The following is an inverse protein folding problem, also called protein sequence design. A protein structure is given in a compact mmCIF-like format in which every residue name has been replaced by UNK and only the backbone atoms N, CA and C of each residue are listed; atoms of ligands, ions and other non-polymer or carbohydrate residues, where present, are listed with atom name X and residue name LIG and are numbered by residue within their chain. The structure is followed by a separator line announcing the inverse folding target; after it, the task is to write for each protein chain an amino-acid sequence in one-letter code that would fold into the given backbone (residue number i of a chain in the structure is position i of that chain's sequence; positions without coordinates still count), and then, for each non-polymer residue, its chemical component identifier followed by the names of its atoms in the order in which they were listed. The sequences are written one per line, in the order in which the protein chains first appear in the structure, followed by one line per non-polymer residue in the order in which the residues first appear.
data_IF_729823387310
#
_entry.id   IF_729823387310
#
_cell.length_a   1.000
_cell.length_b   1.000
_cell.length_c   1.000
_cell.angle_alpha   90.00
_cell.angle_beta   90.00
_cell.angle_gamma   90.00
#
_symmetry.space_group_name_H-M   'P 1'
#
loop_
_entity.id
_entity.type
_entity.pdbx_description
1 polymer ?
#
# COMPACT_ATOMS: atom_id res chain seq x y z
N UNK A 1 -4.57 -10.93 6.29
CA UNK A 1 -3.70 -9.91 7.12
C UNK A 1 -2.73 -8.92 6.53
N UNK A 2 -2.76 -8.56 5.43
CA UNK A 2 -1.88 -7.77 4.76
C UNK A 2 -2.47 -5.90 5.07
N UNK A 3 -1.59 -4.90 5.26
CA UNK A 3 -1.53 -3.52 5.52
C UNK A 3 -0.97 -2.49 4.72
N UNK A 4 -1.45 -1.86 4.25
CA UNK A 4 -0.65 -0.66 3.53
C UNK A 4 -0.86 0.16 3.74
N UNK A 5 0.37 1.36 3.75
CA UNK A 5 0.14 2.21 4.39
C UNK A 5 0.66 3.36 3.47
N UNK A 6 0.44 4.37 2.67
CA UNK A 6 0.37 5.36 1.65
C UNK A 6 0.53 6.91 1.92
N UNK A 7 2.14 7.07 1.82
CA UNK A 7 2.51 8.66 1.87
C UNK A 7 2.55 9.10 0.84
N UNK A 8 2.28 10.52 0.51
CA UNK A 8 2.78 10.60 -0.35
C UNK A 8 2.40 12.44 -0.31
N UNK A 9 3.00 13.36 -1.03
CA UNK A 9 2.89 14.82 -0.82
C UNK A 9 1.84 15.18 -1.84
N UNK A 10 0.88 14.34 -2.70
CA UNK A 10 -0.44 14.90 -3.20
C UNK A 10 -1.64 14.80 -2.39
N UNK A 11 -2.29 15.52 -2.44
CA UNK A 11 -3.30 15.55 -1.81
C UNK A 11 -4.61 14.75 -2.54
N UNK A 12 -5.46 13.96 -1.59
CA UNK A 12 -6.26 13.07 -2.77
C UNK A 12 -7.27 13.48 -2.53
N UNK A 13 -8.50 14.22 -3.42
CA UNK A 13 -9.82 14.97 -2.99
C UNK A 13 -10.69 14.03 -1.60
N UNK A 14 -10.76 14.56 -0.95
CA UNK A 14 -11.86 14.08 0.19
C UNK A 14 -12.92 13.35 -0.76
N UNK A 15 -13.73 13.83 -2.29
CA UNK A 15 -14.94 13.11 -2.68
C UNK A 15 -14.49 11.48 -2.95
N UNK A 16 -12.95 11.49 -3.93
CA UNK A 16 -12.26 10.15 -4.15
C UNK A 16 -11.46 9.45 -3.24
N UNK A 17 -11.79 9.54 -1.76
CA UNK A 17 -11.04 8.41 -1.09
C UNK A 17 -11.43 7.82 -1.16
N UNK A 18 -12.16 7.34 -0.63
CA UNK A 18 -13.06 6.12 -0.28
C UNK A 18 -12.71 5.16 -1.44
N UNK A 19 -13.48 5.52 -3.12
CA UNK A 19 -13.18 4.94 -4.41
C UNK A 19 -11.73 4.68 -4.23
N UNK A 20 -10.52 5.14 -3.97
CA UNK A 20 -9.43 5.05 -4.74
C UNK A 20 -8.77 3.89 -3.47
N UNK A 21 -9.20 4.47 -2.63
CA UNK A 21 -8.72 3.55 -1.21
C UNK A 21 -9.25 1.99 -1.36
N UNK A 22 -10.13 2.00 -1.84
CA UNK A 22 -10.62 0.57 -2.23
C UNK A 22 -10.36 0.05 -3.25
N UNK A 23 -10.08 0.53 -4.18
CA UNK A 23 -9.37 -0.02 -5.77
C UNK A 23 -8.34 -0.76 -5.17
N UNK A 24 -7.34 0.20 -4.45
CA UNK A 24 -5.70 -0.51 -3.73
C UNK A 24 -6.35 -1.73 -2.81
N UNK A 25 -7.47 -1.89 -1.65
CA UNK A 25 -7.92 -2.50 -0.91
C UNK A 25 -7.70 -3.88 -2.00
N UNK A 26 -8.66 -3.83 -2.94
CA UNK A 26 -9.03 -5.15 -3.82
C UNK A 26 -7.67 -5.53 -4.68
N UNK A 27 -6.76 -4.50 -4.89
CA UNK A 27 -5.62 -5.10 -5.25
C UNK A 27 -4.96 -5.87 -4.68
N UNK A 28 -4.54 -5.29 -3.43
CA UNK A 28 -3.76 -5.86 -1.88
C UNK A 28 -4.47 -7.27 -1.70
N UNK A 29 -5.73 -7.51 -2.10
CA UNK A 29 -6.16 -8.75 -1.48
C UNK A 29 -6.17 -9.59 -2.53
N UNK A 30 -6.29 -9.63 -3.78
CA UNK A 30 -6.16 -10.22 -4.99
C UNK A 30 -4.89 -10.83 -5.07
N UNK A 31 -3.75 -10.02 -4.93
CA UNK A 31 -2.71 -10.18 -5.19
C UNK A 31 -1.85 -10.91 -4.46
N UNK A 32 -1.65 -10.84 -3.22
CA UNK A 32 -2.05 -11.39 -1.76
C UNK A 32 -2.55 -12.99 -2.05
N UNK A 33 -4.02 -13.14 -2.67
CA UNK A 33 -4.68 -13.82 -1.84
C UNK A 33 -5.05 -14.05 -0.75
N UNK A 34 -5.84 -13.02 -0.32
CA UNK A 34 -5.85 -12.72 1.06
C UNK A 34 -7.70 -12.32 1.29
N UNK A 35 -8.32 -12.79 2.58
CA UNK A 35 -9.42 -12.11 2.42
C UNK A 35 -9.45 -10.87 2.66
N UNK A 36 -10.43 -10.26 1.59
CA UNK A 36 -10.42 -8.34 1.71
C UNK A 36 -10.57 -7.62 3.44
N UNK A 37 -11.42 -8.67 3.94
CA UNK A 37 -11.98 -8.30 5.38
C UNK A 37 -10.94 -8.28 6.32
N UNK A 38 -9.38 -8.61 5.85
CA UNK A 38 -8.51 -8.40 6.87
C UNK A 38 -7.43 -7.16 6.40
N UNK A 39 -7.96 -6.90 5.23
CA UNK A 39 -6.91 -5.96 4.55
C UNK A 39 -7.12 -4.01 4.68
N UNK A 40 -6.15 -3.42 5.41
CA UNK A 40 -6.16 -2.20 6.09
C UNK A 40 -5.68 -1.46 5.38
N UNK A 41 -5.88 -0.25 4.19
CA UNK A 41 -5.25 0.43 3.63
C UNK A 41 -5.54 1.87 4.55
N UNK A 42 -4.42 2.53 4.46
CA UNK A 42 -4.36 4.38 5.05
C UNK A 42 -3.63 4.60 3.82
N UNK A 43 -3.84 6.16 3.87
CA UNK A 43 -3.27 7.42 3.37
C UNK A 43 -3.30 8.29 3.79
N UNK A 44 -1.85 8.99 3.93
CA UNK A 44 -1.34 10.31 4.82
C UNK A 44 -0.36 11.24 3.61
N UNK A 45 -1.34 12.60 3.80
CA UNK A 45 -0.67 13.40 3.31
C UNK A 45 0.81 13.78 3.64
N UNK A 46 2.14 13.81 3.53
CA UNK A 46 3.22 14.38 3.89
C UNK A 46 3.80 15.65 3.02
N UNK A 47 4.98 15.73 3.90
CA UNK A 47 6.10 16.71 2.99
C UNK A 47 6.94 15.33 2.53
N UNK A 48 7.70 15.32 1.55
CA UNK A 48 8.53 15.01 0.82
C UNK A 48 9.17 15.44 -0.02
N UNK A 49 10.56 14.63 -0.44
CA UNK A 49 11.29 14.81 -1.42
C UNK A 49 12.11 14.01 -2.42
N UNK A 50 11.76 13.43 -3.52
CA UNK A 50 12.34 12.09 -4.12
C UNK A 50 13.71 12.97 -4.76
N UNK A 51 14.64 12.53 -4.57
CA UNK A 51 15.91 12.75 -5.69
C UNK A 51 16.52 13.79 -4.97
N UNK A 52 15.98 14.70 -4.25
CA UNK A 52 16.00 15.85 -3.99
C UNK A 52 15.28 17.24 -4.17
N UNK A 53 14.20 16.38 -4.80
CA UNK A 53 13.54 17.47 -6.05
C UNK A 53 11.92 17.24 -5.35
N UNK A 54 11.44 18.98 -5.50
CA UNK A 54 9.79 18.58 -5.58
C UNK A 54 8.97 17.78 -6.68
N UNK A 55 8.07 17.60 -6.37
CA UNK A 55 6.78 16.81 -7.58
C UNK A 55 6.18 15.90 -6.98
N UNK A 56 5.44 14.98 -7.59
CA UNK A 56 4.47 13.86 -7.07
C UNK A 56 5.38 12.83 -6.77
N UNK A 57 5.24 12.65 -5.38
CA UNK A 57 6.05 11.64 -5.27
C UNK A 57 5.08 10.52 -3.90
N UNK A 58 5.54 8.98 -4.14
CA UNK A 58 4.60 8.39 -2.71
C UNK A 58 5.16 7.38 -2.34
N UNK A 59 5.42 7.02 -1.21
CA UNK A 59 5.85 6.07 -0.54
C UNK A 59 4.72 4.97 0.18
N UNK A 60 4.83 3.19 -0.07
CA UNK A 60 3.68 2.78 0.14
C UNK A 60 4.86 1.51 1.09
N UNK A 61 3.95 1.24 1.88
CA UNK A 61 4.90 0.11 2.46
C UNK A 61 3.73 -0.58 2.80
N UNK A 62 3.99 -2.33 2.80
CA UNK A 62 3.60 -3.33 2.86
C UNK A 62 3.52 -4.16 3.35
N UNK A 63 2.79 -4.24 4.81
CA UNK A 63 3.86 -5.79 5.80
C UNK A 63 2.29 -6.59 5.42
N UNK A 64 2.58 -7.95 5.75
CA UNK A 64 1.40 -9.29 5.89
C UNK A 64 2.22 -10.23 6.70
N UNK A 65 1.18 -11.25 6.90
CA UNK A 65 1.70 -12.24 7.58
C UNK A 65 1.99 -13.66 6.46
N UNK A 66 3.35 -13.82 6.42
CA UNK A 66 3.67 -14.82 5.10
C UNK A 66 3.18 -14.60 3.32
N UNK A 67 3.23 -15.12 2.62
CA UNK A 67 2.90 -14.62 1.29
C UNK A 67 4.20 -12.94 0.49
N UNK A 68 4.34 -12.95 1.02
CA UNK A 68 5.49 -11.43 0.70
C UNK A 68 6.64 -12.03 0.21
N UNK A 69 6.28 -12.72 -0.99
CA UNK A 69 8.06 -13.55 -1.33
C UNK A 69 8.13 -12.39 -2.84
N UNK A 70 9.04 -12.44 -3.08
CA UNK A 70 9.73 -11.74 -4.55
C UNK A 70 8.36 -11.85 -5.50
N UNK A 71 8.00 -13.03 -5.72
CA UNK A 71 7.17 -13.55 -7.00
C UNK A 71 5.85 -12.33 -6.76
N UNK A 72 4.92 -12.65 -5.44
CA UNK A 72 4.05 -11.84 -5.19
C UNK A 72 4.31 -10.26 -4.72
N UNK A 73 5.90 -9.66 -4.84
CA UNK A 73 6.03 -8.30 -4.52
C UNK A 73 6.55 -7.90 -5.64
N UNK A 74 6.66 -8.80 -6.85
CA UNK A 74 6.79 -8.14 -8.19
C UNK A 74 5.50 -7.92 -8.47
N UNK A 75 4.12 -8.87 -8.31
CA UNK A 75 3.37 -8.68 -8.68
C UNK A 75 2.38 -7.66 -8.37
N UNK A 76 2.47 -7.41 -7.11
CA UNK A 76 2.20 -6.41 -6.28
C UNK A 76 2.60 -4.61 -7.11
N UNK A 77 4.27 -4.50 -6.91
CA UNK A 77 4.51 -3.55 -7.54
C UNK A 77 4.12 -3.33 -8.88
N UNK A 78 3.82 -4.43 -9.96
CA UNK A 78 3.53 -4.17 -11.26
C UNK A 78 2.08 -3.64 -11.32
N UNK A 79 1.15 -4.46 -10.47
CA UNK A 79 -0.51 -3.91 -10.07
C UNK A 79 -0.70 -2.10 -9.12
N UNK A 80 0.46 -2.03 -8.31
CA UNK A 80 0.26 -0.85 -7.54
C UNK A 80 0.39 0.40 -8.32
N UNK A 81 1.76 0.18 -9.39
CA UNK A 81 1.83 1.70 -10.05
C UNK A 81 1.28 2.39 -10.67
N UNK A 82 0.40 1.76 -11.73
CA UNK A 82 -0.38 2.51 -12.56
C UNK A 82 -1.71 3.02 -11.67
N UNK A 83 -2.19 2.18 -10.61
CA UNK A 83 -3.43 2.36 -9.65
C UNK A 83 -3.03 4.05 -9.01
N UNK A 84 -1.73 3.76 -8.44
CA UNK A 84 -1.28 5.12 -7.81
C UNK A 84 -1.10 6.42 -8.78
N UNK A 85 -0.28 5.70 -10.33
CA UNK A 85 -1.00 6.89 -11.08
C UNK A 85 -1.62 8.07 -11.36
N UNK A 86 -2.51 6.98 -11.42
CA UNK A 86 -4.20 7.30 -11.57
C UNK A 86 -4.84 7.87 -10.14
N UNK A 87 -4.40 7.47 -9.20
CA UNK A 87 -5.27 7.81 -7.83
C UNK A 87 -4.58 9.40 -7.58
N UNK A 88 -3.10 9.80 -7.98
CA UNK A 88 -2.37 10.54 -7.25
C UNK A 88 -1.39 11.15 -8.06
N UNK A 89 -1.30 10.95 -9.67
CA UNK A 89 -0.81 11.53 -10.17
C UNK A 89 0.91 11.37 -10.35
N UNK A 90 1.56 10.16 -9.30
CA UNK A 90 2.24 10.40 -9.45
C UNK A 90 3.47 8.79 -10.22
N UNK A 91 3.69 9.15 -11.07
CA UNK A 91 5.02 8.20 -12.12
C UNK A 91 5.80 7.37 -11.34
N UNK A 92 5.90 6.04 -11.88
CA UNK A 92 6.41 5.11 -11.29
C UNK A 92 7.45 5.17 -10.95
N UNK A 93 8.38 6.22 -11.31
CA UNK A 93 9.91 6.44 -10.98
C UNK A 93 10.56 7.48 -9.96
N UNK A 94 8.80 7.58 -9.20
CA UNK A 94 8.82 8.40 -8.16
C UNK A 94 8.04 7.95 -7.13
N UNK A 95 8.03 5.91 -7.26
CA UNK A 95 7.26 5.80 -5.99
C UNK A 95 7.99 4.35 -6.07
N UNK A 96 7.80 4.80 -4.37
CA UNK A 96 8.94 3.58 -3.79
C UNK A 96 8.23 2.11 -2.38
N UNK A 97 8.15 0.95 -3.05
CA UNK A 97 6.96 0.46 -2.31
C UNK A 97 7.96 -0.59 -1.80
N UNK A 98 7.71 -0.55 -0.14
CA UNK A 98 8.75 -1.98 0.42
C UNK A 98 7.58 -2.94 1.09
N UNK A 99 8.11 -3.98 1.32
CA UNK A 99 7.34 -5.18 1.95
C UNK A 99 8.10 -5.78 3.01
N UNK A 100 7.15 -6.09 4.33
CA UNK A 100 7.49 -6.22 5.05
C UNK A 100 6.73 -7.72 5.54
N UNK A 101 7.55 -9.05 5.83
CA UNK A 101 6.81 -10.13 6.05
C UNK A 101 6.75 -9.90 8.27
N UNK A 102 5.66 -10.14 8.51
CA UNK A 102 5.55 -9.92 9.94
C UNK A 102 5.37 -11.36 10.99
N UNK A 103 5.79 -11.47 11.38
CA UNK A 103 5.21 -12.70 12.18
C UNK A 103 4.02 -13.43 12.57
N UNK A 104 3.20 -14.38 12.73
CA UNK A 104 1.58 -14.02 13.52
C UNK A 104 1.72 -13.94 14.59
N UNK A 105 2.53 -14.24 15.47
CA UNK A 105 2.63 -13.66 17.15
C UNK A 105 3.33 -12.36 16.90
N UNK A 106 3.56 -11.58 16.17
CA UNK A 106 3.70 -10.19 16.23
C UNK A 106 2.61 -9.38 15.61
N UNK A 107 1.65 -9.70 15.42
CA UNK A 107 0.40 -9.01 14.96
C UNK A 107 -0.78 -9.49 15.76
N UNK A 108 -1.41 -8.22 16.09
CA UNK A 108 -2.74 -8.14 17.05
C UNK A 108 -3.85 -7.92 16.42
N UNK A 109 -4.97 -8.65 16.68
CA UNK A 109 -6.01 -8.71 16.37
C UNK A 109 -6.95 -8.85 17.34
N UNK A 110 -7.83 -7.96 17.35
CA UNK A 110 -9.30 -8.14 17.88
C UNK A 110 -8.73 -8.46 19.61
N UNK A 111 -8.06 -8.11 20.26
CA UNK A 111 -7.59 -8.47 21.15
C UNK A 111 -6.54 -9.36 21.73
N UNK A 112 -5.85 -10.22 20.60
CA UNK A 112 -5.20 -11.28 20.36
C UNK A 112 -4.43 -11.56 19.29
N UNK A 113 -3.39 -12.43 19.55
CA UNK A 113 -2.62 -12.60 18.50
C UNK A 113 -2.97 -13.48 17.43
N UNK A 114 -2.41 -13.74 15.89
CA UNK A 114 -2.66 -14.40 15.04
C UNK A 114 -1.88 -15.54 15.36
N UNK A 115 -1.05 -16.14 16.19
CA UNK A 115 -0.02 -16.79 16.23
C UNK A 115 0.21 -17.33 17.66
#
# INVERSE_FOLDING_TARGET
MPLMQIKTNVMLPEKQREARLAALSRILADVTNKPEQYCLVAYEHAAMLFGGETGPAAFVDIRGIGGLHRETNAKLSAALAPEIRKALGVPPDRLYITFTEVAADHWGWNGELFG
#
